data_IF_938880764075
#
_entry.id   IF_938880764075
#
_cell.length_a   1.000
_cell.length_b   1.000
_cell.length_c   1.000
_cell.angle_alpha   90.00
_cell.angle_beta   90.00
_cell.angle_gamma   90.00
#
_symmetry.space_group_name_H-M   'P 1'
#
loop_
_entity.id
_entity.type
_entity.pdbx_description
1 polymer ?
#
# COMPACT_ATOMS: atom_id res chain seq x y z
N UNK A 1 -4.16 2.69 29.08
CA UNK A 1 -4.63 2.16 28.18
C UNK A 1 -4.86 1.62 27.60
N UNK A 2 -4.74 1.89 27.23
CA UNK A 2 -4.94 0.80 27.28
C UNK A 2 -4.44 0.30 26.74
N UNK A 3 -4.64 0.17 26.36
CA UNK A 3 -4.63 -0.52 25.20
C UNK A 3 -4.89 -1.18 25.03
N UNK A 4 -5.09 -1.67 24.69
CA UNK A 4 -5.46 -2.53 24.03
C UNK A 4 -5.17 -3.55 23.92
N UNK A 5 -4.46 -4.13 23.88
CA UNK A 5 -4.08 -4.36 23.30
C UNK A 5 -3.77 -5.52 23.49
N UNK A 6 -3.48 -5.36 23.43
CA UNK A 6 -3.81 -5.87 22.94
C UNK A 6 -3.83 -6.97 22.45
N UNK A 7 -3.96 -7.37 22.23
CA UNK A 7 -4.32 -8.07 21.63
C UNK A 7 -2.95 -8.41 21.31
N UNK A 8 -3.14 -8.97 21.14
CA UNK A 8 -2.78 -9.30 20.49
C UNK A 8 -2.27 -9.57 19.50
N UNK A 9 -1.73 -9.78 18.71
CA UNK A 9 -1.45 -9.31 17.76
C UNK A 9 -0.91 -10.33 17.46
N UNK A 10 -0.90 -10.54 16.22
CA UNK A 10 -0.61 -11.54 15.73
C UNK A 10 0.91 -11.50 15.37
N UNK A 11 1.64 -12.34 15.52
CA UNK A 11 3.01 -12.42 15.28
C UNK A 11 3.48 -12.37 14.08
N UNK A 12 2.75 -13.24 13.23
CA UNK A 12 3.00 -13.14 11.85
C UNK A 12 3.16 -11.58 11.20
N UNK A 13 2.07 -11.05 11.53
CA UNK A 13 1.74 -9.81 11.21
C UNK A 13 2.48 -8.66 11.73
N UNK A 14 3.46 -9.12 12.61
CA UNK A 14 4.44 -8.10 12.59
C UNK A 14 5.52 -7.19 12.06
N UNK A 15 6.10 -8.26 11.04
CA UNK A 15 7.11 -7.65 10.18
C UNK A 15 6.48 -7.09 9.58
N UNK A 16 5.35 -6.70 8.91
CA UNK A 16 4.69 -6.22 8.43
C UNK A 16 4.68 -4.45 8.84
N UNK A 17 3.84 -5.06 10.65
CA UNK A 17 3.43 -3.70 11.04
C UNK A 17 4.47 -2.95 11.93
N UNK A 18 5.97 -3.33 11.09
CA UNK A 18 6.85 -2.23 11.71
C UNK A 18 6.42 -0.86 11.47
N UNK A 19 7.25 -0.37 12.52
CA UNK A 19 7.07 1.43 12.12
C UNK A 19 8.01 1.53 10.99
N UNK A 20 7.57 2.54 10.31
CA UNK A 20 8.03 2.59 8.94
C UNK A 20 7.54 4.10 8.75
N UNK A 21 8.44 5.05 8.16
CA UNK A 21 8.68 6.31 7.61
C UNK A 21 7.48 5.95 6.78
N UNK A 22 5.95 7.05 6.47
CA UNK A 22 5.11 6.88 5.77
C UNK A 22 5.20 8.21 5.25
N UNK A 23 5.79 8.19 4.17
CA UNK A 23 6.60 9.14 3.18
C UNK A 23 6.24 9.36 1.68
N UNK A 24 6.18 10.69 1.43
CA UNK A 24 6.42 10.06 -0.11
C UNK A 24 7.35 12.19 -0.42
N UNK A 25 7.73 11.67 -1.84
CA UNK A 25 8.64 13.11 -2.19
C UNK A 25 7.98 13.35 -3.79
N UNK A 26 6.98 13.94 -3.78
CA UNK A 26 6.67 14.56 -5.27
C UNK A 26 7.34 15.26 -5.86
N UNK A 27 8.39 16.61 -4.56
CA UNK A 27 9.47 16.84 -5.51
C UNK A 27 10.44 17.21 -5.06
N UNK A 28 11.21 16.36 -4.80
CA UNK A 28 12.30 15.91 -4.28
C UNK A 28 12.17 15.86 -2.75
N UNK A 29 11.28 16.72 -1.61
CA UNK A 29 11.65 16.83 -0.69
C UNK A 29 10.32 15.41 0.36
N UNK A 30 10.72 15.38 1.14
CA UNK A 30 9.66 13.99 1.70
C UNK A 30 8.89 14.70 2.33
N UNK A 31 7.30 14.37 2.42
CA UNK A 31 6.34 14.61 2.97
C UNK A 31 5.84 13.75 3.73
N UNK A 32 5.57 13.74 5.23
CA UNK A 32 4.64 12.83 5.43
C UNK A 32 3.54 12.20 5.55
N UNK A 33 3.15 11.03 5.14
CA UNK A 33 1.63 10.66 4.88
C UNK A 33 1.02 10.26 6.19
N UNK A 34 -0.28 10.47 6.35
CA UNK A 34 -0.95 10.09 7.65
C UNK A 34 -1.49 8.62 7.18
N UNK A 35 -1.10 7.46 8.13
CA UNK A 35 -1.69 6.66 8.43
C UNK A 35 -3.04 6.13 7.65
N UNK A 36 -3.31 5.59 6.60
CA UNK A 36 -5.03 5.67 6.10
C UNK A 36 -5.53 4.65 7.12
N UNK A 37 -7.19 5.36 6.59
CA UNK A 37 -8.03 4.71 7.97
C UNK A 37 -7.69 3.16 7.52
N UNK A 38 -8.12 2.31 8.19
CA UNK A 38 -8.88 0.81 7.47
C UNK A 38 -9.60 0.92 6.70
N UNK A 39 -9.24 -0.20 5.63
CA UNK A 39 -10.23 -0.19 4.61
C UNK A 39 -9.50 -0.63 2.97
N UNK A 40 -10.39 -0.65 2.05
CA UNK A 40 -9.98 -1.09 0.65
C UNK A 40 -10.05 0.52 -0.44
N UNK A 41 -8.26 0.79 -0.77
CA UNK A 41 -8.17 1.69 -1.49
C UNK A 41 -7.98 1.17 -2.88
N UNK A 42 -9.00 1.70 -4.13
CA UNK A 42 -8.80 1.95 -5.39
C UNK A 42 -7.81 2.89 -5.78
N UNK A 43 -6.35 2.75 -6.27
CA UNK A 43 -5.78 3.66 -6.80
C UNK A 43 -5.55 3.53 -8.28
N UNK A 44 -5.30 4.25 -9.16
CA UNK A 44 -5.37 4.40 -10.42
C UNK A 44 -3.35 4.79 -10.75
N UNK A 45 -2.66 4.27 -11.33
CA UNK A 45 -1.54 4.86 -11.34
C UNK A 45 -1.57 4.72 -13.14
N UNK A 46 -0.44 5.83 -13.49
CA UNK A 46 -0.57 6.71 -14.72
C UNK A 46 0.38 5.63 -15.04
N UNK A 47 0.08 5.29 -16.88
CA UNK A 47 0.76 4.48 -17.86
C UNK A 47 1.75 5.17 -18.48
N UNK A 48 3.10 4.47 -18.79
CA UNK A 48 3.81 5.40 -19.35
C UNK A 48 4.50 6.59 -18.41
N UNK A 49 4.15 7.86 -17.97
CA UNK A 49 4.59 8.98 -17.60
C UNK A 49 4.38 9.21 -15.81
N UNK A 50 5.06 8.30 -15.30
CA UNK A 50 4.98 8.35 -13.79
C UNK A 50 4.74 9.78 -13.41
N UNK A 51 5.16 10.88 -13.66
CA UNK A 51 4.52 12.16 -13.31
C UNK A 51 3.35 12.74 -13.52
N UNK A 52 2.65 11.63 -13.57
CA UNK A 52 1.08 12.02 -13.98
C UNK A 52 0.14 11.58 -12.45
N UNK A 53 0.80 10.75 -12.00
CA UNK A 53 0.29 10.54 -10.44
C UNK A 53 -0.72 11.80 -9.64
N UNK A 54 -1.24 11.35 -9.04
CA UNK A 54 -2.15 12.82 -8.17
C UNK A 54 -1.29 12.69 -6.92
N UNK A 55 -1.35 13.66 -6.49
CA UNK A 55 -0.69 13.81 -4.53
C UNK A 55 -1.54 12.96 -4.06
N UNK A 56 -3.11 12.76 -4.17
CA UNK A 56 -3.84 11.65 -3.38
C UNK A 56 -3.45 10.49 -3.65
N UNK A 57 -2.90 10.03 -4.69
CA UNK A 57 -2.71 9.16 -4.74
C UNK A 57 -1.25 8.50 -4.12
N UNK A 58 0.00 9.38 -4.80
CA UNK A 58 0.72 9.53 -3.45
C UNK A 58 0.56 9.23 -1.75
N UNK A 59 0.00 9.75 -1.31
CA UNK A 59 -0.63 9.91 0.02
C UNK A 59 -1.22 8.27 0.64
N UNK A 60 -2.01 8.31 -0.55
CA UNK A 60 -2.80 6.58 -0.21
C UNK A 60 -2.19 5.54 -0.42
N UNK A 61 -0.88 5.52 -1.35
CA UNK A 61 -0.26 4.32 -1.37
C UNK A 61 1.00 4.94 -0.10
N UNK A 62 1.54 5.75 0.28
CA UNK A 62 2.42 5.84 1.63
C UNK A 62 2.01 5.80 3.08
N UNK A 63 0.58 5.82 2.94
CA UNK A 63 0.08 5.19 4.29
C UNK A 63 -0.35 4.13 4.28
N UNK A 64 -0.94 3.30 3.07
CA UNK A 64 -1.71 2.16 3.83
C UNK A 64 -0.79 1.20 4.28
N UNK A 65 -1.10 0.23 4.66
CA UNK A 65 -0.12 -0.79 5.16
C UNK A 65 0.35 -2.04 3.86
N UNK A 66 -0.06 -2.08 2.96
CA UNK A 66 -0.24 -2.34 1.96
C UNK A 66 -0.24 -2.69 0.84
N UNK A 67 0.72 -2.53 -0.52
CA UNK A 67 -0.11 -2.55 -1.76
C UNK A 67 -0.16 -3.53 -2.59
N UNK A 68 -1.49 -4.02 -3.35
CA UNK A 68 -1.38 -5.25 -3.71
C UNK A 68 -1.94 -4.68 -5.34
N UNK A 69 -0.54 -5.14 -6.04
CA UNK A 69 -0.37 -4.66 -7.42
C UNK A 69 -0.45 -5.84 -8.55
N UNK A 70 -0.71 -5.51 -9.65
CA UNK A 70 -0.50 -6.97 -10.97
C UNK A 70 0.98 -7.20 -10.85
N UNK A 71 1.76 -5.88 -10.93
CA UNK A 71 3.24 -6.86 -11.32
C UNK A 71 3.92 -5.80 -10.32
N UNK A 72 4.65 -6.15 -9.57
CA UNK A 72 5.35 -4.92 -8.33
C UNK A 72 6.58 -4.93 -9.22
N UNK A 73 7.08 -5.34 -10.44
CA UNK A 73 8.24 -4.48 -11.03
C UNK A 73 8.29 -3.19 -11.48
N UNK A 74 6.95 -2.82 -11.73
CA UNK A 74 6.36 -1.99 -12.60
C UNK A 74 6.20 -1.12 -11.46
N UNK A 75 5.37 -1.40 -9.84
CA UNK A 75 4.93 -0.56 -9.17
C UNK A 75 5.67 0.05 -8.31
N UNK A 76 7.11 -1.07 -8.23
CA UNK A 76 8.47 -0.68 -7.57
C UNK A 76 9.15 0.56 -7.93
N UNK A 77 9.15 0.42 -9.56
CA UNK A 77 9.81 1.65 -10.05
C UNK A 77 8.90 3.01 -9.61
N UNK A 78 7.54 2.80 -9.74
CA UNK A 78 6.79 4.37 -9.16
C UNK A 78 7.40 4.37 -7.79
N UNK A 79 7.41 3.40 -7.04
CA UNK A 79 7.37 3.70 -5.34
C UNK A 79 8.89 4.28 -5.24
N UNK A 80 9.69 3.61 -5.75
CA UNK A 80 11.13 4.22 -6.00
C UNK A 80 11.40 5.87 -6.54
N UNK A 81 10.49 5.87 -7.45
CA UNK A 81 10.56 7.60 -7.72
C UNK A 81 9.91 8.45 -6.82
N UNK A 82 8.99 8.23 -5.84
CA UNK A 82 8.60 9.02 -4.71
C UNK A 82 8.99 8.43 -3.55
N UNK A 83 9.68 7.77 -3.56
CA UNK A 83 10.65 7.78 -2.04
C UNK A 83 9.47 6.76 -0.75
N UNK A 84 8.30 5.91 -1.60
CA UNK A 84 7.11 5.44 -0.56
C UNK A 84 8.29 3.45 -0.46
N UNK A 85 7.68 3.57 0.96
CA UNK A 85 8.32 2.25 1.37
C UNK A 85 7.42 1.22 1.66
N UNK A 86 6.14 1.70 1.39
CA UNK A 86 4.70 0.74 1.20
C UNK A 86 5.27 -0.62 0.77
N UNK A 87 5.16 -1.98 1.65
CA UNK A 87 5.32 -3.13 1.05
C UNK A 87 4.31 -3.54 0.21
N UNK A 88 5.06 -3.98 -1.21
CA UNK A 88 4.28 -4.50 -2.39
C UNK A 88 3.72 -5.83 -2.25
N UNK A 89 2.64 -6.51 -2.64
CA UNK A 89 2.48 -7.82 -2.80
C UNK A 89 1.80 -8.29 -3.97
N UNK A 90 1.66 -9.22 -4.97
CA UNK A 90 1.40 -9.51 -6.12
C UNK A 90 0.10 -9.54 -6.17
N UNK A 91 -0.85 -9.26 -7.13
CA UNK A 91 -2.45 -9.59 -6.52
C UNK A 91 -2.82 -9.45 -8.48
N UNK A 92 -2.76 -10.98 -9.05
CA UNK A 92 -3.08 -10.88 -10.83
C UNK A 92 -3.66 -12.59 -10.68
N UNK A 93 -4.47 -12.78 -12.70
CA UNK A 93 -5.01 -13.33 -12.52
C UNK A 93 -4.80 -15.20 -11.84
N UNK A 94 -3.23 -15.06 -11.99
CA UNK A 94 -2.78 -16.31 -11.71
C UNK A 94 -2.38 -16.73 -10.59
N UNK A 95 -2.69 -15.56 -9.74
CA UNK A 95 -2.64 -16.01 -7.80
C UNK A 95 -3.86 -15.51 -7.03
N UNK A 96 -5.19 -14.89 -8.02
CA UNK A 96 -6.24 -14.24 -7.07
C UNK A 96 -6.31 -15.00 -6.20
N UNK A 97 -6.79 -16.48 -6.45
CA UNK A 97 -7.50 -17.81 -5.62
C UNK A 97 -6.93 -17.80 -4.63
N UNK A 98 -5.28 -17.71 -4.46
CA UNK A 98 -4.45 -17.67 -3.00
C UNK A 98 -4.43 -16.26 -2.48
N UNK A 99 -4.42 -15.15 -3.21
CA UNK A 99 -4.14 -14.25 -2.55
C UNK A 99 -5.17 -13.32 -1.99
N UNK A 100 -6.46 -13.50 -2.68
CA UNK A 100 -7.25 -13.12 -2.22
C UNK A 100 -7.96 -13.07 -0.36
N UNK A 101 -8.27 -14.70 -0.39
CA UNK A 101 -8.69 -14.65 1.04
C UNK A 101 -7.56 -14.28 2.15
N UNK A 102 -6.12 -13.66 1.66
CA UNK A 102 -5.09 -13.37 2.62
C UNK A 102 -5.35 -11.88 2.56
N UNK A 103 -5.68 -11.06 1.31
CA UNK A 103 -5.96 -10.09 1.71
C UNK A 103 -6.96 -9.74 2.24
N UNK A 104 -8.43 -9.93 2.18
CA UNK A 104 -9.45 -9.86 2.88
C UNK A 104 -9.44 -10.26 4.56
N UNK A 105 -8.34 -10.98 4.82
CA UNK A 105 -8.04 -11.47 6.24
C UNK A 105 -7.18 -9.90 6.58
N UNK A 106 -6.31 -9.57 6.05
CA UNK A 106 -6.33 -8.04 6.76
C UNK A 106 -7.00 -7.30 6.66
N UNK A 107 -7.66 -6.77 5.93
CA UNK A 107 -8.78 -6.37 5.55
C UNK A 107 -10.11 -5.93 6.89
N UNK A 108 -10.41 -7.62 7.77
CA UNK A 108 -11.12 -7.78 8.69
C UNK A 108 -9.96 -7.47 9.85
N UNK A 109 -8.88 -7.74 9.42
CA UNK A 109 -8.10 -7.30 10.88
C UNK A 109 -7.68 -5.57 10.74
N UNK A 110 -8.77 -4.75 10.12
CA UNK A 110 -8.76 -3.56 10.30
C UNK A 110 -7.22 -2.55 9.42
N UNK A 111 -6.74 -3.50 8.88
CA UNK A 111 -5.62 -2.77 7.71
C UNK A 111 -5.94 -2.12 6.73
N UNK A 112 -5.02 -1.65 6.22
CA UNK A 112 -5.57 -0.72 4.83
C UNK A 112 -4.85 -1.00 4.09
N UNK A 113 -5.32 -1.41 2.88
CA UNK A 113 -4.91 -2.30 1.52
C UNK A 113 -5.51 -1.16 -0.04
N UNK A 114 -4.19 -0.62 -0.73
CA UNK A 114 -4.51 -0.33 -1.70
C UNK A 114 -4.02 -1.14 -3.04
N UNK A 115 -5.53 -0.90 -3.58
CA UNK A 115 -5.41 -2.31 -4.79
C UNK A 115 -4.90 -1.01 -5.93
N UNK A 116 -3.72 -1.35 -6.67
CA UNK A 116 -3.27 -0.34 -7.91
C UNK A 116 -3.66 -1.29 -8.92
N UNK A 117 -3.96 -0.31 -9.80
CA UNK A 117 -4.64 -0.58 -11.04
C UNK A 117 -3.75 0.06 -12.04
N UNK A 118 -2.93 -0.39 -13.41
CA UNK A 118 -3.00 0.67 -14.31
C UNK A 118 -3.85 1.40 -14.79
N UNK A 119 -3.68 2.52 -14.79
CA UNK A 119 -5.00 3.58 -15.45
C UNK A 119 -5.11 3.38 -17.16
N UNK A 120 -4.44 2.19 -17.80
CA UNK A 120 -5.27 2.54 -19.05
C UNK A 120 -6.68 2.24 -18.81
N UNK A 121 -7.42 2.22 -18.07
CA UNK A 121 -8.70 2.07 -18.50
C UNK A 121 -9.18 3.60 -18.71
#
# INVERSE_FOLDING_TARGET
>A
MTRREGPSRVPAMANESKPRPRRYAPFGSAIDAAKAEPGLYLVATPIGNLGDITLRALEALAGVDVIACEDTRVTRKLMDRYGIATPLTPYHDHNAAEARPRLLARLADGQAIALVSDAGT
#
